data_IF_507086037513
#
_entry.id   IF_507086037513
#
_cell.length_a   1.000
_cell.length_b   1.000
_cell.length_c   1.000
_cell.angle_alpha   90.00
_cell.angle_beta   90.00
_cell.angle_gamma   90.00
#
_symmetry.space_group_name_H-M   'P 1'
#
loop_
_entity.id
_entity.type
_entity.pdbx_description
1 polymer ?
#
# COMPACT_ATOMS: atom_id res chain seq x y z
N UNK A 1 8.96 1.39 7.99
CA UNK A 1 10.43 1.09 8.14
C UNK A 1 10.85 2.14 7.52
N UNK A 2 12.19 2.64 8.28
CA UNK A 2 13.24 3.67 8.00
C UNK A 2 13.94 3.00 6.30
N UNK A 3 15.10 4.19 6.00
CA UNK A 3 15.82 3.64 4.79
C UNK A 3 16.74 2.53 5.03
N UNK A 4 16.74 2.06 6.06
CA UNK A 4 17.65 0.62 6.85
C UNK A 4 16.57 -0.27 7.03
N UNK A 5 15.03 -0.34 6.65
CA UNK A 5 14.49 -1.12 6.76
C UNK A 5 14.15 -1.69 8.42
N UNK A 6 14.22 -1.22 9.47
CA UNK A 6 13.89 -1.29 10.63
C UNK A 6 12.97 -0.66 10.87
N UNK A 7 11.55 -0.80 11.65
CA UNK A 7 10.55 -0.28 12.00
C UNK A 7 10.63 0.62 13.01
N UNK A 8 9.39 1.58 12.49
CA UNK A 8 9.85 3.19 13.23
C UNK A 8 8.33 3.45 13.91
N UNK A 9 8.24 3.59 14.62
CA UNK A 9 7.03 4.65 15.28
C UNK A 9 6.41 5.60 14.86
N UNK A 10 5.26 5.38 14.19
CA UNK A 10 4.80 7.11 13.61
C UNK A 10 3.82 7.61 14.36
N UNK A 11 4.10 8.41 15.46
CA UNK A 11 3.72 9.15 16.30
C UNK A 11 2.14 9.82 15.86
N UNK A 12 0.99 9.00 16.79
CA UNK A 12 -0.48 9.28 15.95
C UNK A 12 -1.59 8.79 15.30
N UNK A 13 -0.84 8.16 14.30
CA UNK A 13 -1.24 6.64 13.67
C UNK A 13 -1.42 5.58 14.03
N UNK A 14 -2.96 5.23 13.92
CA UNK A 14 -3.43 4.19 14.60
C UNK A 14 -3.94 3.14 13.29
N UNK A 15 -3.56 1.93 13.42
CA UNK A 15 -4.22 0.89 12.35
C UNK A 15 -4.70 -0.24 13.33
N UNK A 16 -5.89 -0.66 12.45
CA UNK A 16 -6.66 -2.12 13.44
C UNK A 16 -6.99 -2.74 12.19
N UNK A 17 -7.13 -3.98 12.10
CA UNK A 17 -7.63 -4.90 11.58
C UNK A 17 -6.86 -5.58 10.79
N UNK A 18 -7.26 -6.08 9.38
CA UNK A 18 -6.52 -6.57 8.47
C UNK A 18 -5.08 -5.77 7.74
N UNK A 19 -5.36 -4.45 7.86
CA UNK A 19 -4.17 -3.42 7.66
C UNK A 19 -3.38 -3.46 8.91
N UNK A 20 -3.27 -3.81 10.50
CA UNK A 20 -2.48 -4.09 11.31
C UNK A 20 -1.53 -4.93 11.45
N UNK A 21 -0.44 -5.62 11.61
CA UNK A 21 0.09 -6.32 11.98
C UNK A 21 0.45 -6.65 13.65
N UNK A 22 -0.53 -6.54 14.61
CA UNK A 22 -0.64 -7.25 15.74
C UNK A 22 -0.13 -8.40 16.35
N UNK A 23 0.98 -9.22 15.31
CA UNK A 23 1.49 -10.32 15.63
C UNK A 23 0.48 -11.76 16.48
N UNK A 24 -0.88 -11.48 17.06
CA UNK A 24 -1.20 -12.72 17.36
C UNK A 24 -1.89 -13.37 16.24
N UNK A 25 -1.62 -13.79 15.14
CA UNK A 25 -1.54 -14.46 14.17
C UNK A 25 -0.64 -15.21 14.09
N UNK A 26 0.93 -14.56 13.87
CA UNK A 26 1.93 -15.31 13.27
C UNK A 26 2.00 -15.04 11.92
N UNK A 27 1.93 -16.40 11.07
CA UNK A 27 2.21 -17.10 10.31
C UNK A 27 0.88 -17.38 9.14
N UNK A 28 -0.43 -17.87 10.45
CA UNK A 28 -1.33 -18.37 9.90
C UNK A 28 -2.60 -17.59 10.77
N UNK A 29 -3.53 -17.55 10.50
CA UNK A 29 -4.29 -17.24 11.08
C UNK A 29 -5.41 -17.79 11.25
N UNK A 30 -5.96 -18.19 12.61
CA UNK A 30 -7.36 -18.90 12.89
C UNK A 30 -8.60 -18.66 12.21
N UNK A 31 -9.15 -19.33 11.77
CA UNK A 31 -10.48 -19.16 10.81
C UNK A 31 -11.40 -18.54 11.87
N UNK A 32 -12.13 -17.47 11.65
CA UNK A 32 -13.16 -16.94 12.66
C UNK A 32 -12.96 -15.93 13.43
N UNK A 33 -12.09 -15.66 12.91
CA UNK A 33 -11.26 -14.48 14.10
C UNK A 33 -11.18 -13.19 13.60
N UNK A 34 -11.26 -12.86 12.48
CA UNK A 34 -10.83 -11.58 11.66
C UNK A 34 -11.78 -10.75 12.19
N UNK A 35 -13.07 -11.03 12.49
CA UNK A 35 -14.45 -9.80 13.24
C UNK A 35 -13.97 -9.69 14.38
N UNK A 36 -13.77 -11.04 15.64
CA UNK A 36 -13.21 -10.47 16.50
C UNK A 36 -11.78 -9.56 16.71
N UNK A 37 -10.83 -9.70 15.69
CA UNK A 37 -9.19 -9.16 15.76
C UNK A 37 -10.11 -7.46 15.47
N UNK A 38 -10.67 -6.67 14.43
CA UNK A 38 -11.66 -5.97 14.54
C UNK A 38 -12.25 -5.21 15.60
N UNK A 39 -13.28 -5.88 16.40
CA UNK A 39 -13.82 -5.66 17.48
C UNK A 39 -12.98 -5.44 18.77
N UNK A 40 -12.28 -6.55 19.17
CA UNK A 40 -11.28 -6.01 20.05
C UNK A 40 -10.63 -5.41 20.08
N UNK A 41 -9.25 -5.33 18.99
CA UNK A 41 -8.54 -4.15 18.72
C UNK A 41 -8.63 -2.93 18.75
N UNK A 42 -10.13 -2.74 17.67
CA UNK A 42 -11.18 -1.65 17.53
C UNK A 42 -11.42 -0.89 18.72
N UNK A 43 -12.17 -1.71 19.87
CA UNK A 43 -12.20 -1.03 20.89
C UNK A 43 -11.04 -0.44 21.81
N UNK A 44 -9.59 -1.25 21.60
CA UNK A 44 -8.63 -1.20 22.40
C UNK A 44 -8.01 0.23 22.16
N UNK A 45 -7.89 0.37 20.95
CA UNK A 45 -7.54 1.34 19.66
C UNK A 45 -7.95 2.80 20.08
N UNK A 46 -9.35 2.73 20.65
CA UNK A 46 -10.18 3.67 20.60
C UNK A 46 -10.05 4.68 21.78
N UNK A 47 -10.17 3.17 22.79
CA UNK A 47 -9.84 3.39 24.46
C UNK A 47 -8.13 4.73 24.62
N UNK A 48 -7.27 3.68 23.78
CA UNK A 48 -6.05 4.53 23.64
C UNK A 48 -5.67 5.34 23.09
N UNK A 49 -6.67 6.12 21.86
CA UNK A 49 -6.63 7.56 20.99
C UNK A 49 -7.22 8.26 21.87
N UNK A 50 -8.55 8.12 22.41
CA UNK A 50 -9.49 9.22 23.69
C UNK A 50 -7.65 9.64 24.32
N UNK A 51 -7.15 8.66 25.07
CA UNK A 51 -5.85 9.15 26.53
C UNK A 51 -4.79 9.74 25.05
N UNK A 52 -4.49 9.55 23.61
CA UNK A 52 -3.68 10.01 22.78
C UNK A 52 -3.87 11.78 22.48
N UNK A 53 -5.08 11.43 22.04
CA UNK A 53 -5.60 13.05 21.60
C UNK A 53 -5.68 13.74 22.93
N UNK A 54 -5.95 13.09 24.46
CA UNK A 54 -5.96 14.35 25.20
C UNK A 54 -4.35 14.76 25.11
N UNK A 55 -3.39 13.69 25.21
CA UNK A 55 -2.04 14.00 25.29
C UNK A 55 -1.28 14.85 24.43
N UNK A 56 -1.91 15.22 23.06
CA UNK A 56 -1.42 15.32 21.92
C UNK A 56 -0.99 17.14 21.84
N UNK A 57 -1.76 17.56 22.91
CA UNK A 57 -1.62 18.98 22.66
C UNK A 57 -2.23 19.91 21.81
N UNK A 58 -1.10 21.12 21.39
CA UNK A 58 -1.60 21.51 20.51
C UNK A 58 -1.29 21.09 18.83
N UNK A 59 -2.19 20.82 18.08
CA UNK A 59 -1.46 20.23 16.19
C UNK A 59 -0.92 21.55 15.56
N UNK A 60 0.30 21.09 14.92
CA UNK A 60 0.09 22.34 13.93
C UNK A 60 -0.59 21.88 12.57
N UNK A 61 -0.70 22.96 12.19
CA UNK A 61 -1.68 23.08 10.96
C UNK A 61 -0.47 22.69 9.65
N UNK A 62 -1.36 22.53 8.68
CA UNK A 62 -0.64 21.71 7.20
C UNK A 62 -0.52 23.02 7.02
N UNK A 63 1.51 23.04 6.47
CA UNK A 63 1.97 23.29 5.49
C UNK A 63 1.59 23.22 3.73
N UNK A 64 2.01 24.31 3.46
CA UNK A 64 1.74 24.31 2.07
C UNK A 64 2.23 23.12 1.11
N UNK A 65 3.75 22.71 1.94
CA UNK A 65 4.62 21.52 1.26
C UNK A 65 3.96 20.10 1.58
N UNK A 66 3.05 20.51 2.94
CA UNK A 66 2.41 18.79 3.15
C UNK A 66 1.33 18.56 2.40
N UNK A 67 0.66 19.77 1.65
CA UNK A 67 -0.32 19.14 0.13
C UNK A 67 0.63 19.46 -0.70
N UNK A 68 1.67 19.52 -1.13
CA UNK A 68 2.11 19.81 -2.53
C UNK A 68 2.75 18.16 -1.93
N UNK A 69 3.29 17.90 -1.68
CA UNK A 69 3.85 16.29 -0.76
C UNK A 69 2.72 15.42 -1.23
N UNK A 70 1.51 15.85 -0.57
CA UNK A 70 0.37 14.85 -0.76
C UNK A 70 0.21 14.66 -2.48
N UNK A 71 0.14 15.38 -2.72
CA UNK A 71 -0.61 15.75 -4.35
C UNK A 71 0.68 15.29 -5.33
N UNK A 72 2.11 14.70 -5.17
CA UNK A 72 2.46 14.36 -5.83
C UNK A 72 2.51 13.34 -6.63
N UNK A 73 1.89 11.86 -5.64
CA UNK A 73 1.66 10.59 -6.40
C UNK A 73 0.51 11.16 -7.37
N UNK A 74 -0.24 11.64 -7.11
CA UNK A 74 -1.69 11.82 -8.01
C UNK A 74 -1.32 12.81 -9.27
N UNK A 75 -0.49 13.60 -9.02
CA UNK A 75 0.09 14.75 -10.42
C UNK A 75 0.98 13.96 -11.41
N UNK A 76 2.06 12.91 -10.53
CA UNK A 76 2.70 11.98 -11.43
C UNK A 76 1.85 11.07 -12.20
N UNK A 77 0.65 10.94 -11.68
CA UNK A 77 -0.39 9.92 -12.82
C UNK A 77 -0.99 10.82 -13.78
N UNK A 78 -1.41 11.91 -13.16
CA UNK A 78 -2.11 12.87 -14.29
C UNK A 78 -1.30 13.57 -14.72
N UNK A 79 -0.06 13.72 -14.98
CA UNK A 79 1.01 14.67 -15.48
C UNK A 79 1.74 13.53 -16.48
N UNK A 80 1.98 11.88 -16.41
CA UNK A 80 2.34 10.97 -17.11
C UNK A 80 1.74 10.96 -18.29
N UNK A 81 2.45 11.09 -20.05
CA UNK A 81 1.51 10.55 -21.47
C UNK A 81 2.07 9.49 -21.89
N UNK A 82 3.03 8.86 -21.78
CA UNK A 82 4.10 7.62 -22.34
C UNK A 82 4.21 6.53 -21.47
N UNK A 83 4.19 5.59 -21.62
CA UNK A 83 4.49 4.51 -21.24
C UNK A 83 3.08 3.28 -21.18
N UNK A 84 3.71 2.01 -20.30
CA UNK A 84 2.67 1.04 -20.22
C UNK A 84 1.43 0.84 -19.49
N UNK A 85 -0.10 0.11 -20.55
CA UNK A 85 -1.11 0.26 -19.76
C UNK A 85 -1.09 -0.15 -18.38
N UNK A 86 -1.63 0.53 -16.79
CA UNK A 86 -1.74 0.34 -15.66
C UNK A 86 -2.26 -1.74 -15.52
N UNK A 87 -3.40 -1.46 -15.99
CA UNK A 87 -4.26 -2.66 -16.37
C UNK A 87 -2.71 -3.73 -16.74
N UNK A 88 -2.31 -4.16 -18.02
CA UNK A 88 -1.12 -4.59 -17.91
C UNK A 88 -0.76 -5.15 -17.02
N UNK A 89 0.20 -4.15 -16.79
CA UNK A 89 1.32 -4.06 -15.34
C UNK A 89 0.34 -4.83 -14.28
N UNK A 90 -0.94 -4.40 -13.83
CA UNK A 90 -1.33 -5.57 -12.50
C UNK A 90 -1.25 -6.57 -13.09
N UNK A 91 -2.25 -6.75 -14.47
CA UNK A 91 -1.90 -8.70 -14.68
C UNK A 91 -0.59 -9.22 -14.50
N UNK A 92 0.43 -8.47 -14.81
CA UNK A 92 1.69 -8.84 -15.15
C UNK A 92 2.19 -9.51 -13.07
N UNK A 93 1.56 -8.27 -12.41
CA UNK A 93 2.10 -8.54 -10.99
C UNK A 93 1.11 -9.79 -10.73
N UNK A 94 -0.03 -9.78 -10.82
CA UNK A 94 -0.80 -11.04 -10.42
C UNK A 94 -0.03 -12.45 -10.65
N UNK A 95 0.24 -12.44 -11.92
CA UNK A 95 0.47 -13.78 -12.65
C UNK A 95 2.12 -14.03 -11.89
N UNK A 96 3.00 -12.99 -12.15
CA UNK A 96 4.35 -12.85 -11.12
C UNK A 96 3.79 -13.73 -9.48
N UNK A 97 2.99 -13.37 -9.08
CA UNK A 97 2.65 -13.68 -7.52
C UNK A 97 2.42 -14.98 -7.35
N UNK A 98 1.03 -15.31 -8.27
CA UNK A 98 0.60 -16.76 -8.13
C UNK A 98 1.74 -17.76 -8.85
N UNK A 99 2.95 -17.33 -9.96
CA UNK A 99 3.51 -18.46 -10.35
C UNK A 99 4.76 -18.81 -9.19
N UNK A 100 5.61 -17.62 -8.61
CA UNK A 100 6.69 -17.47 -7.68
C UNK A 100 6.11 -17.34 -6.10
N UNK A 101 5.16 -17.48 -5.65
CA UNK A 101 4.87 -16.60 -4.48
C UNK A 101 3.61 -17.85 -3.86
N UNK A 102 3.33 -18.94 -4.72
CA UNK A 102 2.14 -19.29 -4.10
C UNK A 102 1.86 -20.50 -2.69
N UNK A 103 1.46 -21.19 -2.56
CA UNK A 103 0.98 -22.28 -1.24
C UNK A 103 2.48 -22.53 -0.81
N UNK A 104 2.50 -23.57 -2.29
CA UNK A 104 4.00 -24.32 -2.25
C UNK A 104 5.21 -23.09 -2.71
N UNK A 105 6.58 -22.92 -2.08
CA UNK A 105 7.63 -22.46 -2.88
C UNK A 105 9.09 -22.36 -2.47
N UNK A 106 9.73 -22.62 -3.58
CA UNK A 106 11.25 -22.82 -3.86
C UNK A 106 11.69 -21.85 -3.57
N UNK A 107 13.04 -21.52 -3.30
CA UNK A 107 14.06 -20.57 -2.82
C UNK A 107 14.16 -20.00 -4.22
N UNK A 108 14.51 -20.61 -5.31
CA UNK A 108 14.88 -19.93 -7.18
C UNK A 108 13.83 -19.66 -7.72
N UNK A 109 12.79 -20.30 -7.27
CA UNK A 109 11.84 -19.54 -7.89
C UNK A 109 11.28 -18.11 -7.33
N UNK A 110 11.28 -18.10 -5.97
CA UNK A 110 10.73 -16.98 -5.39
C UNK A 110 12.10 -16.04 -5.55
N UNK A 111 13.17 -16.18 -5.76
CA UNK A 111 14.35 -15.18 -6.33
C UNK A 111 13.65 -15.01 -7.55
N UNK A 112 13.81 -15.37 -8.71
CA UNK A 112 13.23 -14.91 -10.25
C UNK A 112 11.99 -14.10 -9.69
N UNK A 113 11.21 -14.68 -8.55
CA UNK A 113 9.79 -13.31 -8.44
C UNK A 113 10.60 -12.41 -8.04
N UNK A 114 11.31 -12.29 -7.37
CA UNK A 114 11.50 -10.79 -6.55
C UNK A 114 12.29 -10.36 -7.55
N UNK A 115 13.07 -10.42 -8.67
CA UNK A 115 13.65 -9.75 -9.99
C UNK A 115 12.23 -9.05 -10.65
N UNK A 116 11.59 -10.62 -11.34
CA UNK A 116 10.27 -9.77 -11.79
C UNK A 116 9.60 -8.65 -10.66
N UNK A 117 9.10 -8.61 -10.54
CA UNK A 117 8.63 -7.63 -9.19
C UNK A 117 9.19 -6.32 -8.84
N UNK A 118 11.01 -6.17 -9.41
CA UNK A 118 11.63 -4.89 -9.80
C UNK A 118 11.64 -4.59 -10.85
N UNK A 119 11.66 -5.18 -11.83
CA UNK A 119 11.02 -5.07 -13.06
C UNK A 119 9.64 -4.15 -13.01
N UNK A 120 8.37 -5.18 -12.83
CA UNK A 120 7.08 -4.67 -12.66
C UNK A 120 6.86 -3.51 -11.64
N UNK A 121 7.51 -3.03 -10.61
CA UNK A 121 7.93 -1.41 -10.03
C UNK A 121 8.71 -0.15 -11.34
N UNK A 122 9.58 -0.98 -11.75
CA UNK A 122 10.05 -0.03 -13.04
C UNK A 122 8.85 0.29 -14.12
N UNK A 123 8.22 -0.69 -14.15
CA UNK A 123 7.15 -0.45 -15.30
C UNK A 123 6.23 0.49 -15.04
N UNK A 124 6.02 0.42 -13.60
CA UNK A 124 4.76 1.16 -12.94
C UNK A 124 4.65 2.76 -12.78
N UNK A 125 6.56 3.11 -12.77
CA UNK A 125 7.02 4.46 -12.60
C UNK A 125 6.27 5.28 -13.78
N UNK A 126 6.50 4.85 -14.91
CA UNK A 126 6.20 5.54 -16.09
C UNK A 126 4.67 5.41 -16.28
N UNK A 127 3.90 4.94 -15.81
CA UNK A 127 2.44 4.11 -16.58
C UNK A 127 1.65 5.88 -16.53
N UNK A 128 0.97 6.17 -17.47
CA UNK A 128 0.27 7.07 -17.45
C UNK A 128 -1.63 6.37 -16.88
N UNK A 129 -2.40 7.31 -15.93
CA UNK A 129 -3.66 7.10 -15.60
C UNK A 129 -4.13 6.55 -16.60
N UNK A 130 -5.24 5.44 -15.99
CA UNK A 130 -6.24 4.64 -17.48
C UNK A 130 -7.02 5.86 -18.07
N UNK A 131 -7.50 7.15 -17.07
CA UNK A 131 -7.98 8.15 -17.48
C UNK A 131 -7.83 8.73 -19.02
N UNK A 132 -6.36 8.47 -18.77
CA UNK A 132 -5.95 9.75 -20.00
C UNK A 132 -5.88 8.26 -21.11
N UNK A 133 -5.20 7.42 -21.11
CA UNK A 133 -5.24 6.19 -22.28
C UNK A 133 -6.81 5.84 -22.75
N UNK A 134 -7.73 6.22 -22.01
CA UNK A 134 -9.29 6.09 -22.44
C UNK A 134 -9.57 7.45 -23.72
N UNK A 135 -9.23 8.45 -23.35
CA UNK A 135 -9.06 9.74 -23.65
C UNK A 135 -8.54 9.96 -24.79
N UNK A 136 -7.44 9.01 -25.46
CA UNK A 136 -6.50 9.02 -26.70
C UNK A 136 -6.86 7.64 -27.71
N UNK A 137 -7.97 6.60 -26.82
CA UNK A 137 -8.40 5.67 -27.52
C UNK A 137 -9.51 5.99 -28.45
N UNK A 138 -10.21 6.94 -27.54
CA UNK A 138 -11.33 7.30 -27.94
C UNK A 138 -11.61 9.53 -28.38
N UNK A 139 -11.05 9.86 -28.77
CA UNK A 139 -11.33 11.05 -28.99
C UNK A 139 -12.75 11.96 -29.18
N UNK A 140 -13.16 12.03 -28.36
CA UNK A 140 -15.11 12.66 -28.82
C UNK A 140 -14.68 13.35 -29.53
N UNK A 141 -15.56 12.54 -30.74
CA UNK A 141 -15.88 13.54 -31.88
C UNK A 141 -16.30 14.73 -31.57
#
# INVERSE_FOLDING_TARGET
MNEKGEDVVIPGLFAVGEIACVSVHGANRLGGNSLLDLVVFGRAAGLHLQESIAEQGTLRDASESDIEGSLDRLNRWNNTRSGEDPVAIRKALQECMQHNFSVFREGDAMHKGLEQLKVIRERLKNAPSRRYLQRVQHPAR
#
